data_IF_659027923270
#
_entry.id   IF_659027923270
#
_cell.length_a   1.000
_cell.length_b   1.000
_cell.length_c   1.000
_cell.angle_alpha   90.00
_cell.angle_beta   90.00
_cell.angle_gamma   90.00
#
_symmetry.space_group_name_H-M   'P 1'
#
loop_
_entity.id
_entity.type
_entity.pdbx_description
1 polymer ?
#
# COMPACT_ATOMS: atom_id res chain seq x y z
N UNK A 1 5.54 -1.67 22.66
CA UNK A 1 5.11 -1.42 21.07
C UNK A 1 5.65 -2.70 20.27
N UNK A 2 4.80 -3.23 19.52
CA UNK A 2 4.91 -4.47 18.65
C UNK A 2 5.80 -4.63 17.21
N UNK A 3 6.86 -3.38 17.60
CA UNK A 3 7.98 -3.58 16.68
C UNK A 3 8.50 -4.95 16.27
N UNK A 4 8.70 -5.70 16.96
CA UNK A 4 8.91 -7.36 16.14
C UNK A 4 7.96 -7.92 16.56
N UNK A 5 6.32 -7.81 16.37
CA UNK A 5 5.08 -8.16 16.07
C UNK A 5 4.96 -8.53 14.65
N UNK A 6 4.59 -9.84 14.61
CA UNK A 6 4.57 -10.54 12.62
C UNK A 6 3.10 -10.68 12.72
N UNK A 7 2.15 -10.72 12.07
CA UNK A 7 1.10 -10.91 11.64
C UNK A 7 1.04 -12.15 11.41
N UNK A 8 0.19 -13.00 11.81
CA UNK A 8 0.48 -14.43 11.16
C UNK A 8 -0.27 -14.59 9.85
N UNK A 9 0.78 -15.67 9.23
CA UNK A 9 0.41 -15.49 8.01
C UNK A 9 -0.75 -16.38 7.76
N UNK A 10 -1.77 -16.20 6.58
CA UNK A 10 -2.89 -17.01 5.88
C UNK A 10 -2.79 -16.50 4.42
N UNK A 11 -3.97 -17.51 4.27
CA UNK A 11 -3.91 -17.20 2.44
C UNK A 11 -5.68 -16.60 2.28
N UNK A 12 -6.01 -15.70 3.12
CA UNK A 12 -7.56 -15.30 2.91
C UNK A 12 -7.59 -14.42 1.96
N UNK A 13 -6.24 -13.74 1.91
CA UNK A 13 -6.43 -12.57 0.69
C UNK A 13 -5.37 -12.92 -0.63
N UNK A 14 -5.09 -14.18 -0.69
CA UNK A 14 -4.56 -14.89 -1.67
C UNK A 14 -5.36 -14.52 -3.15
N UNK A 15 -4.37 -14.00 -3.75
CA UNK A 15 -4.75 -13.11 -5.45
C UNK A 15 -5.78 -11.85 -5.37
N UNK A 16 -5.84 -11.07 -4.09
CA UNK A 16 -6.29 -10.32 -4.13
C UNK A 16 -5.39 -9.08 -3.76
N UNK A 17 -5.74 -7.69 -4.86
CA UNK A 17 -4.39 -7.05 -5.25
C UNK A 17 -5.69 -5.78 -5.11
N UNK A 18 -4.68 -4.62 -4.37
CA UNK A 18 -5.72 -3.55 -3.79
C UNK A 18 -4.46 -2.41 -3.76
N UNK A 19 -5.04 -1.03 -3.26
CA UNK A 19 -4.31 0.11 -3.10
C UNK A 19 -4.33 0.14 -1.31
N UNK A 20 -3.56 0.70 -0.62
CA UNK A 20 -3.18 1.34 0.41
C UNK A 20 -2.81 2.88 0.33
N UNK A 21 -3.60 3.36 0.39
CA UNK A 21 -3.61 4.71 0.77
C UNK A 21 -2.89 5.31 2.37
N UNK A 22 -2.10 6.80 2.93
CA UNK A 22 -1.60 6.70 3.84
C UNK A 22 -0.59 6.74 4.81
N UNK A 23 0.36 5.44 4.20
CA UNK A 23 0.97 4.92 5.33
C UNK A 23 2.34 6.27 4.99
N UNK A 24 2.76 6.66 6.62
CA UNK A 24 3.94 7.69 6.51
C UNK A 24 5.40 6.96 7.19
N UNK A 25 4.66 6.10 7.94
CA UNK A 25 5.51 5.62 8.90
C UNK A 25 5.27 4.21 9.30
N UNK A 26 6.03 3.46 9.94
CA UNK A 26 5.50 2.15 10.62
C UNK A 26 4.60 2.16 11.75
N UNK A 27 4.11 3.59 12.44
CA UNK A 27 2.82 3.78 12.96
C UNK A 27 1.67 4.09 12.98
N UNK A 28 1.90 4.03 11.13
CA UNK A 28 -0.04 4.44 10.54
C UNK A 28 -0.81 3.89 10.68
N UNK A 29 -1.90 3.56 10.62
CA UNK A 29 -3.23 2.79 11.02
C UNK A 29 -3.17 1.77 9.46
N UNK A 30 -3.03 2.74 8.33
CA UNK A 30 -2.22 2.30 7.05
C UNK A 30 -1.39 1.04 6.94
N UNK A 31 -0.12 1.26 7.50
CA UNK A 31 0.64 0.27 7.79
C UNK A 31 0.14 -1.30 8.12
N UNK A 32 -0.91 -0.49 9.23
CA UNK A 32 -1.10 -2.17 10.56
C UNK A 32 -2.17 -2.92 9.39
N UNK A 33 -2.41 -1.94 8.74
CA UNK A 33 -3.71 -2.95 7.55
C UNK A 33 -2.54 -3.34 6.69
N UNK A 34 -2.09 -2.60 5.93
CA UNK A 34 -1.19 -3.27 5.24
C UNK A 34 -0.22 -4.88 5.44
N UNK A 35 0.15 -4.37 6.26
CA UNK A 35 0.57 -5.68 7.26
C UNK A 35 0.19 -6.87 7.29
N UNK A 36 -1.03 -7.11 7.95
CA UNK A 36 -1.98 -7.94 7.79
C UNK A 36 -2.52 -8.00 6.67
N UNK A 37 -2.44 -7.75 5.36
CA UNK A 37 -3.12 -8.01 4.40
C UNK A 37 -2.13 -8.64 3.72
N UNK A 38 -1.13 -8.31 3.90
CA UNK A 38 0.16 -8.81 3.09
C UNK A 38 0.75 -10.33 3.55
N UNK A 39 0.03 -10.52 4.81
CA UNK A 39 0.22 -11.86 5.36
C UNK A 39 -0.49 -12.52 5.38
N UNK A 40 -1.64 -12.29 4.71
CA UNK A 40 -2.72 -13.02 3.92
C UNK A 40 -2.47 -13.33 2.47
N UNK A 41 -1.63 -13.35 2.16
CA UNK A 41 -1.54 -12.88 0.55
C UNK A 41 -2.07 -12.08 -0.60
N UNK A 42 -1.89 -11.00 0.01
CA UNK A 42 -2.62 -10.03 -1.06
C UNK A 42 -1.01 -9.31 -1.15
N UNK A 43 -1.83 -9.08 -3.06
CA UNK A 43 -0.92 -8.08 -3.66
C UNK A 43 -1.09 -6.72 -3.10
N UNK A 44 -0.25 -5.58 -2.91
CA UNK A 44 -0.60 -4.37 -2.31
C UNK A 44 0.52 -3.03 -3.42
N UNK A 45 -0.37 -2.27 -3.56
CA UNK A 45 0.32 -0.97 -4.36
C UNK A 45 0.10 0.32 -3.53
N UNK A 46 0.82 0.74 -3.08
CA UNK A 46 1.26 2.08 -1.90
C UNK A 46 1.06 3.34 -3.07
N UNK A 47 0.45 3.94 -2.01
CA UNK A 47 0.76 5.67 -2.84
C UNK A 47 0.86 6.54 -1.56
N UNK A 48 1.88 7.34 -2.00
CA UNK A 48 2.71 8.31 -1.80
C UNK A 48 2.33 9.76 -2.08
N UNK A 49 2.58 10.85 -1.72
CA UNK A 49 2.71 12.24 -2.13
C UNK A 49 3.90 13.05 -1.48
N UNK A 50 5.05 13.36 -2.21
CA UNK A 50 6.60 14.04 -2.28
C UNK A 50 7.37 12.79 -2.12
N UNK A 51 8.36 12.77 -1.89
CA UNK A 51 10.03 12.27 -2.37
C UNK A 51 10.06 11.89 -0.94
N UNK A 52 10.22 12.78 -0.33
CA UNK A 52 10.06 12.64 1.23
C UNK A 52 9.48 11.22 1.79
N UNK A 53 8.39 11.38 1.35
CA UNK A 53 7.30 9.96 2.16
C UNK A 53 7.95 8.86 0.94
N UNK A 54 8.55 8.66 0.04
CA UNK A 54 8.53 7.67 -1.43
C UNK A 54 9.79 7.36 -0.46
N UNK A 55 11.06 8.03 0.13
CA UNK A 55 12.07 7.72 0.70
C UNK A 55 12.01 7.15 1.88
N UNK A 56 10.98 7.35 2.63
CA UNK A 56 10.77 7.05 4.14
C UNK A 56 9.95 5.70 4.12
N UNK A 57 9.08 5.58 3.07
CA UNK A 57 7.91 4.86 3.18
C UNK A 57 8.71 3.25 2.37
N UNK A 58 9.83 3.38 0.97
CA UNK A 58 9.73 2.48 0.66
C UNK A 58 10.72 1.19 1.18
N UNK A 59 11.79 1.64 2.24
CA UNK A 59 11.87 0.96 3.65
C UNK A 59 10.84 -0.32 3.78
N UNK A 60 9.43 0.19 4.17
CA UNK A 60 8.48 -0.59 4.70
C UNK A 60 7.69 -1.38 3.79
N UNK A 61 7.70 -1.09 3.00
CA UNK A 61 6.77 -1.55 1.63
C UNK A 61 7.52 -3.05 0.91
N UNK A 62 9.06 -2.72 0.82
CA UNK A 62 10.18 -3.77 0.72
C UNK A 62 10.13 -4.46 1.80
N UNK A 63 9.91 -4.52 3.21
CA UNK A 63 10.10 -5.64 3.65
C UNK A 63 9.02 -6.10 3.88
N UNK A 64 8.05 -6.43 3.76
CA UNK A 64 6.61 -7.08 3.50
C UNK A 64 6.63 -7.73 1.85
N UNK A 65 7.42 -7.80 1.20
CA UNK A 65 7.88 -8.45 -0.31
C UNK A 65 7.00 -7.29 -1.56
N UNK A 66 6.46 -5.94 -0.78
CA UNK A 66 6.05 -5.13 -2.06
C UNK A 66 7.11 -4.48 -2.26
N UNK A 67 6.72 -3.47 -3.83
CA UNK A 67 7.69 -2.93 -4.46
C UNK A 67 6.82 -1.84 -5.45
N UNK A 68 5.45 -1.97 -5.41
CA UNK A 68 4.69 -0.88 -6.14
C UNK A 68 4.87 0.59 -5.32
N UNK A 69 5.43 1.13 -5.57
CA UNK A 69 4.90 2.54 -4.83
C UNK A 69 4.59 3.84 -6.28
N UNK A 70 3.89 4.09 -6.13
CA UNK A 70 3.00 5.15 -6.87
C UNK A 70 2.34 6.40 -6.50
N UNK A 71 3.19 7.66 -6.87
CA UNK A 71 2.73 9.41 -6.52
C UNK A 71 1.14 9.16 -6.67
N UNK A 72 0.62 9.71 -5.75
CA UNK A 72 -0.73 10.24 -5.81
C UNK A 72 -1.24 11.43 -4.75
N UNK A 73 -1.58 12.74 -5.14
CA UNK A 73 -2.24 13.50 -4.34
C UNK A 73 -3.75 13.98 -4.52
N UNK A 74 -3.53 13.04 -3.17
CA UNK A 74 -5.40 13.19 -3.22
C UNK A 74 -5.96 14.82 -3.04
N UNK A 75 -5.31 15.71 -3.49
CA UNK A 75 -6.18 17.10 -3.85
C UNK A 75 -5.55 17.59 -4.85
N UNK A 76 -5.47 16.66 -5.98
CA UNK A 76 -5.42 16.59 -7.67
C UNK A 76 -5.83 15.48 -7.97
N UNK A 77 -7.12 15.74 -8.68
CA UNK A 77 -7.49 15.19 -9.46
C UNK A 77 -7.12 14.20 -10.91
N UNK A 78 -5.84 14.91 -11.45
CA UNK A 78 -5.30 14.71 -12.31
C UNK A 78 -4.49 13.58 -12.09
N UNK A 79 -3.45 13.98 -10.82
CA UNK A 79 -3.02 12.94 -10.28
C UNK A 79 -3.49 11.53 -9.55
N UNK A 80 -4.34 11.53 -9.13
CA UNK A 80 -5.44 10.78 -8.60
C UNK A 80 -5.66 9.96 -10.10
N UNK A 81 -6.10 10.42 -11.26
CA UNK A 81 -6.56 9.53 -12.22
C UNK A 81 -5.23 8.78 -12.71
N UNK A 82 -4.63 9.45 -12.92
CA UNK A 82 -2.91 8.99 -13.25
C UNK A 82 -2.40 7.69 -12.56
N UNK A 83 -2.87 7.59 -11.29
CA UNK A 83 -2.24 6.63 -10.68
C UNK A 83 -3.39 5.21 -10.31
N UNK A 84 -4.52 6.12 -10.45
CA UNK A 84 -5.31 4.58 -10.88
C UNK A 84 -5.24 3.94 -12.21
N UNK A 85 -5.22 4.71 -13.50
CA UNK A 85 -4.42 4.74 -14.97
C UNK A 85 -3.29 3.55 -14.68
N UNK A 86 -2.48 3.63 -13.56
CA UNK A 86 -0.73 2.87 -13.80
C UNK A 86 -1.14 1.64 -13.14
N UNK A 87 -2.34 1.82 -12.28
CA UNK A 87 -2.84 0.57 -11.36
C UNK A 87 -3.61 -0.18 -12.23
N UNK A 88 -4.58 -0.20 -13.29
CA UNK A 88 -5.20 -0.37 -14.21
C UNK A 88 -4.43 -0.97 -14.80
N UNK A 89 -3.47 -0.28 -15.54
CA UNK A 89 -2.61 -1.22 -16.52
C UNK A 89 -1.65 -2.14 -16.04
N UNK A 90 -1.63 -2.10 -14.19
CA UNK A 90 -0.34 -3.07 -14.22
C UNK A 90 -1.60 -4.87 -13.71
N UNK A 91 -2.51 -4.37 -13.07
CA UNK A 91 -3.62 -5.21 -12.83
C UNK A 91 -5.00 -5.68 -13.21
N UNK A 92 -5.13 -4.39 -13.79
CA UNK A 92 -6.55 -4.96 -14.42
C UNK A 92 -7.49 -3.91 -13.58
N UNK A 93 -7.95 -4.29 -12.36
CA UNK A 93 -8.41 -4.22 -11.37
C UNK A 93 -8.20 -3.94 -10.22
N UNK A 94 -9.08 -3.69 -9.31
CA UNK A 94 -8.21 -4.06 -7.73
C UNK A 94 -9.53 -4.27 -7.07
N UNK A 95 -9.68 -5.19 -5.84
CA UNK A 95 -10.47 -5.72 -4.92
C UNK A 95 -10.32 -4.81 -4.07
N UNK A 96 -9.49 -4.00 -3.30
CA UNK A 96 -10.06 -3.02 -2.28
C UNK A 96 -9.02 -1.86 -2.17
N UNK A 97 -9.38 -1.06 -1.52
CA UNK A 97 -8.52 0.25 -1.23
C UNK A 97 -8.94 0.35 -0.29
N UNK A 98 -7.82 0.79 0.62
CA UNK A 98 -7.46 1.29 1.64
C UNK A 98 -6.91 2.59 1.89
N UNK A 99 -8.12 3.55 2.06
CA UNK A 99 -7.91 5.36 2.47
C UNK A 99 -7.86 5.51 3.97
N UNK A 100 -6.81 5.83 4.15
CA UNK A 100 -6.44 6.35 5.62
C UNK A 100 -5.22 7.53 5.53
N UNK A 101 -6.13 8.58 5.07
CA UNK A 101 -5.38 10.01 5.24
C UNK A 101 -6.37 10.79 5.71
#
# INVERSE_FOLDING_TARGET
MADDWTPPAGDLMKGKRGIVMGVANQNSIAWGIARQLAAQGAEIAFTYQGDSLERRVRPLVESIGMDTMIPADVTDDASMDAAFDTIKAKWGKIDFLVHSI
#
